data_IF_310200841422
#
_entry.id   IF_310200841422
#
_cell.length_a   1.000
_cell.length_b   1.000
_cell.length_c   1.000
_cell.angle_alpha   90.00
_cell.angle_beta   90.00
_cell.angle_gamma   90.00
#
_symmetry.space_group_name_H-M   'P 1'
#
loop_
_entity.id
_entity.type
_entity.pdbx_description
1 polymer ?
#
# COMPACT_ATOMS: atom_id res chain seq x y z
N UNK A 1 50.25 -5.95 42.23
CA UNK A 1 50.88 -6.68 41.15
C UNK A 1 49.31 -7.77 41.23
N UNK A 2 48.28 -7.35 40.52
CA UNK A 2 46.97 -7.99 40.59
C UNK A 2 46.96 -8.96 39.54
N UNK A 3 47.33 -10.37 40.06
CA UNK A 3 47.35 -11.40 39.20
C UNK A 3 45.28 -12.03 38.61
N UNK A 4 45.71 -11.71 37.14
CA UNK A 4 44.32 -11.61 36.87
C UNK A 4 43.89 -12.65 36.65
N UNK A 5 43.15 -13.85 36.79
CA UNK A 5 42.32 -14.87 36.94
C UNK A 5 42.29 -15.55 35.40
N UNK A 6 42.62 -16.54 35.49
CA UNK A 6 42.23 -17.36 33.73
C UNK A 6 40.82 -17.30 33.66
N UNK A 7 40.30 -17.60 34.86
CA UNK A 7 38.79 -17.83 34.92
C UNK A 7 37.91 -16.60 34.55
N UNK A 8 38.90 -14.98 35.35
CA UNK A 8 38.25 -13.65 35.09
C UNK A 8 38.27 -13.34 33.39
N UNK A 9 39.41 -13.81 32.38
CA UNK A 9 39.67 -13.49 31.22
C UNK A 9 39.32 -14.78 30.19
N UNK A 10 38.42 -16.05 30.81
CA UNK A 10 37.66 -16.70 29.93
C UNK A 10 36.26 -16.36 30.02
N UNK A 11 35.80 -15.82 31.30
CA UNK A 11 34.58 -14.72 31.68
C UNK A 11 34.00 -13.59 30.60
N UNK A 12 35.21 -12.87 30.50
CA UNK A 12 35.02 -11.52 29.79
C UNK A 12 35.30 -11.90 28.11
N UNK A 13 35.99 -13.18 28.13
CA UNK A 13 35.61 -13.64 26.42
C UNK A 13 34.17 -13.95 26.05
N UNK A 14 34.19 -15.21 27.02
CA UNK A 14 32.52 -15.26 26.67
C UNK A 14 31.82 -14.22 26.69
N UNK A 15 32.10 -13.37 27.93
CA UNK A 15 30.64 -12.16 27.82
C UNK A 15 31.52 -11.54 26.53
N UNK A 16 32.23 -11.04 26.14
CA UNK A 16 32.44 -9.90 24.64
C UNK A 16 31.81 -11.24 23.58
N UNK A 17 31.96 -12.31 23.68
CA UNK A 17 31.55 -13.06 22.44
C UNK A 17 30.45 -13.40 22.32
N UNK A 18 29.24 -13.35 23.81
CA UNK A 18 27.81 -13.11 23.72
C UNK A 18 27.48 -12.10 23.52
N UNK A 19 28.06 -10.56 23.28
CA UNK A 19 27.84 -9.50 23.61
C UNK A 19 27.82 -8.89 21.69
N UNK A 20 29.11 -9.93 21.24
CA UNK A 20 29.51 -9.31 19.85
C UNK A 20 28.33 -10.01 19.16
N UNK A 21 27.72 -11.52 19.32
CA UNK A 21 26.97 -12.53 18.81
C UNK A 21 25.82 -11.98 18.58
N UNK A 22 25.11 -10.75 19.45
CA UNK A 22 23.83 -10.43 19.93
C UNK A 22 23.85 -9.28 19.17
N UNK A 23 24.29 -8.72 18.34
CA UNK A 23 24.35 -7.75 17.75
C UNK A 23 23.80 -8.42 15.82
N UNK A 24 22.29 -8.85 16.50
CA UNK A 24 21.49 -9.18 15.24
C UNK A 24 20.98 -8.37 13.84
N UNK A 25 21.35 -7.16 13.72
CA UNK A 25 21.69 -6.47 12.53
C UNK A 25 21.43 -7.23 11.43
N UNK A 26 20.50 -7.09 10.30
CA UNK A 26 20.36 -6.94 9.00
C UNK A 26 20.64 -6.16 8.19
N UNK A 27 20.57 -6.62 7.03
CA UNK A 27 21.36 -5.72 5.74
C UNK A 27 20.91 -4.50 6.12
N UNK A 28 19.13 -4.82 5.91
CA UNK A 28 19.05 -3.27 5.85
C UNK A 28 18.93 -2.62 7.28
N UNK A 29 19.03 -3.04 7.72
CA UNK A 29 19.29 -2.05 9.28
C UNK A 29 20.54 -1.41 9.23
N UNK A 30 21.29 -2.41 8.51
CA UNK A 30 23.37 -1.47 8.79
C UNK A 30 23.23 -0.75 7.78
N UNK A 31 22.60 -0.75 6.04
CA UNK A 31 22.37 -0.05 4.82
C UNK A 31 21.80 1.33 5.55
N UNK A 32 20.47 1.23 5.98
CA UNK A 32 20.18 2.40 6.39
C UNK A 32 20.72 2.72 7.76
N UNK A 33 21.64 2.97 8.53
CA UNK A 33 22.57 3.42 9.37
C UNK A 33 23.36 4.20 8.80
N UNK A 34 24.02 3.09 7.80
CA UNK A 34 25.42 3.84 6.62
C UNK A 34 24.65 5.09 6.16
N UNK A 35 23.99 4.86 5.15
CA UNK A 35 23.05 6.09 4.65
C UNK A 35 23.04 6.97 5.36
N UNK A 36 21.90 7.00 6.15
CA UNK A 36 21.28 7.49 7.25
C UNK A 36 22.43 8.89 7.91
N UNK A 37 23.98 8.30 7.78
CA UNK A 37 24.94 8.72 8.09
C UNK A 37 25.80 9.46 7.05
N UNK A 38 25.82 9.06 6.36
CA UNK A 38 26.60 9.43 5.07
C UNK A 38 25.49 11.01 4.51
N UNK A 39 23.90 10.67 4.39
CA UNK A 39 23.08 11.85 4.16
C UNK A 39 22.67 12.69 5.03
N UNK A 40 23.11 12.70 6.66
CA UNK A 40 22.57 13.11 7.53
C UNK A 40 22.37 15.02 7.33
N UNK A 41 22.90 15.72 6.34
CA UNK A 41 23.09 17.47 5.72
C UNK A 41 22.19 17.07 4.30
N UNK A 42 21.84 16.23 3.71
CA UNK A 42 21.74 15.88 2.32
C UNK A 42 20.06 15.49 2.31
N UNK A 43 19.41 16.33 1.99
CA UNK A 43 17.73 15.99 1.48
C UNK A 43 17.49 15.59 0.16
N UNK A 44 16.76 14.66 0.00
CA UNK A 44 15.89 13.90 -1.16
C UNK A 44 16.56 12.77 -1.17
N UNK A 45 18.19 12.23 -0.71
CA UNK A 45 18.54 10.96 -1.09
C UNK A 45 17.84 9.73 -0.61
N UNK A 46 17.67 8.52 -1.39
CA UNK A 46 17.45 7.27 -0.72
C UNK A 46 18.10 6.78 0.88
N UNK A 47 16.92 6.77 1.47
CA UNK A 47 17.48 5.99 3.03
C UNK A 47 16.79 4.96 3.08
N UNK A 48 17.00 3.60 2.86
CA UNK A 48 16.35 2.61 2.79
C UNK A 48 15.59 2.34 4.31
N UNK A 49 13.80 2.20 3.96
CA UNK A 49 12.92 1.90 5.32
C UNK A 49 13.11 0.27 4.93
N UNK A 50 13.09 0.31 6.47
CA UNK A 50 13.18 -1.90 6.85
C UNK A 50 12.12 -1.81 7.73
N UNK A 51 11.20 -3.48 7.70
CA UNK A 51 10.34 -3.50 8.15
C UNK A 51 10.17 -4.09 9.76
N UNK A 52 9.92 -5.04 10.68
CA UNK A 52 9.37 -4.88 12.31
C UNK A 52 10.91 -5.65 12.04
N UNK A 53 11.01 -6.84 11.10
CA UNK A 53 12.04 -8.43 11.03
C UNK A 53 13.51 -7.16 10.53
N UNK A 54 13.55 -6.30 9.85
CA UNK A 54 14.52 -5.62 9.44
C UNK A 54 14.91 -6.47 8.35
N UNK A 55 13.68 -7.11 7.59
CA UNK A 55 13.67 -7.09 5.87
C UNK A 55 13.71 -5.40 5.05
N UNK A 56 14.09 -5.02 3.92
CA UNK A 56 13.78 -4.05 3.15
C UNK A 56 12.26 -4.11 2.80
N UNK A 57 11.91 -2.79 3.13
CA UNK A 57 10.59 -2.65 2.54
C UNK A 57 10.27 -3.32 0.85
N UNK A 58 9.48 -3.47 0.63
CA UNK A 58 9.10 -3.27 -0.91
C UNK A 58 8.61 -1.93 -1.20
N UNK A 59 8.43 -1.20 -1.07
CA UNK A 59 8.09 0.26 -1.31
C UNK A 59 9.58 1.45 -0.41
N UNK A 60 10.18 2.07 -1.26
CA UNK A 60 10.50 2.37 -0.74
C UNK A 60 10.90 4.10 -1.27
N UNK A 61 10.58 5.38 -0.84
CA UNK A 61 10.00 6.72 -1.17
C UNK A 61 11.17 7.52 -0.45
N UNK A 62 11.46 9.15 -1.15
CA UNK A 62 12.20 9.64 -0.92
C UNK A 62 12.26 10.88 -1.65
N UNK A 63 13.24 11.81 -1.50
CA UNK A 63 12.60 13.58 -2.15
C UNK A 63 12.31 13.99 -1.33
N UNK A 64 11.27 15.46 -1.95
CA UNK A 64 10.43 16.26 -0.70
C UNK A 64 8.85 16.01 -1.48
N UNK A 65 8.47 16.29 -0.31
CA UNK A 65 6.69 16.08 -0.62
C UNK A 65 6.11 17.16 -1.41
N UNK A 66 5.65 17.15 -2.88
CA UNK A 66 5.47 18.36 -3.59
C UNK A 66 3.33 17.95 -3.91
N UNK A 67 3.04 18.25 -4.10
CA UNK A 67 1.81 18.08 -4.57
C UNK A 67 1.45 17.15 -3.01
N UNK A 68 1.48 17.02 -2.14
CA UNK A 68 1.14 16.04 -1.31
C UNK A 68 1.84 14.73 -1.26
N UNK A 69 2.34 14.39 -2.13
CA UNK A 69 2.95 12.99 -2.22
C UNK A 69 5.23 13.13 -2.49
N UNK A 70 5.00 12.26 -1.45
CA UNK A 70 7.03 11.78 -1.90
C UNK A 70 6.62 10.86 -3.26
N UNK A 71 7.82 10.87 -4.14
CA UNK A 71 8.64 9.76 -4.85
C UNK A 71 8.66 8.60 -4.11
N UNK A 72 8.31 7.33 -4.74
CA UNK A 72 8.28 5.78 -4.31
C UNK A 72 8.49 5.04 -5.15
N UNK A 73 9.48 4.02 -4.94
CA UNK A 73 9.67 2.73 -6.05
C UNK A 73 10.03 1.62 -5.70
N UNK A 74 9.22 0.47 -6.17
CA UNK A 74 10.05 -0.78 -5.89
C UNK A 74 10.43 -1.55 -5.82
N UNK A 75 11.07 -2.24 -4.87
CA UNK A 75 12.31 -2.73 -4.49
C UNK A 75 12.12 -4.68 -4.34
N UNK A 76 13.49 -5.37 -4.85
CA UNK A 76 12.99 -6.89 -4.14
C UNK A 76 13.55 -7.04 -2.96
N UNK A 77 13.35 -7.87 -2.55
CA UNK A 77 13.88 -8.73 -1.19
C UNK A 77 15.58 -8.26 -1.00
N UNK A 78 16.05 -8.29 -2.45
CA UNK A 78 17.52 -7.96 -2.21
C UNK A 78 18.22 -6.72 -2.49
N UNK A 79 17.21 -5.68 -2.10
CA UNK A 79 17.20 -3.93 -2.62
C UNK A 79 17.67 -3.89 -4.15
N UNK A 80 17.26 -4.45 -4.81
CA UNK A 80 16.85 -4.31 -6.11
C UNK A 80 15.74 -3.77 -6.74
N UNK A 81 15.93 -2.46 -7.58
CA UNK A 81 15.00 -1.82 -7.99
C UNK A 81 13.94 -2.72 -9.53
N UNK A 82 12.77 -2.99 -8.86
CA UNK A 82 11.73 -3.31 -9.50
C UNK A 82 11.00 -2.80 -10.57
N UNK A 83 10.28 -1.02 -9.35
CA UNK A 83 9.88 -0.37 -10.59
C UNK A 83 10.71 0.67 -10.32
N UNK A 84 10.41 1.81 -11.42
CA UNK A 84 11.06 3.12 -11.35
C UNK A 84 9.91 4.30 -10.66
N UNK A 85 10.66 5.73 -9.98
CA UNK A 85 10.18 6.42 -9.52
C UNK A 85 8.52 7.06 -9.44
N UNK A 86 8.01 6.82 -8.80
CA UNK A 86 6.02 7.51 -9.26
C UNK A 86 5.66 7.99 -7.87
N UNK A 87 5.56 9.15 -8.23
CA UNK A 87 4.03 9.62 -6.83
C UNK A 87 3.04 8.98 -6.96
N UNK A 88 2.55 8.03 -7.81
CA UNK A 88 1.50 7.46 -7.86
C UNK A 88 1.17 6.14 -6.97
N UNK A 89 2.17 5.78 -6.54
CA UNK A 89 2.97 4.37 -6.29
C UNK A 89 2.32 4.50 -4.33
N UNK A 90 1.32 3.70 -4.13
CA UNK A 90 0.32 3.29 -3.03
C UNK A 90 1.56 2.32 -2.37
N UNK A 91 1.72 1.56 -2.92
CA UNK A 91 1.95 -0.23 -2.75
C UNK A 91 2.91 -0.68 -3.63
N UNK A 92 3.84 -1.47 -3.25
CA UNK A 92 4.77 -2.44 -4.20
C UNK A 92 4.44 -4.08 -3.72
N UNK A 93 3.88 -4.19 -3.25
CA UNK A 93 3.49 -5.20 -2.91
C UNK A 93 2.81 -6.70 -3.48
N UNK A 94 2.23 -6.02 -4.37
CA UNK A 94 1.42 -6.67 -5.92
C UNK A 94 2.72 -6.83 -6.79
N UNK A 95 3.50 -5.68 -7.24
CA UNK A 95 4.47 -5.61 -8.11
C UNK A 95 5.29 -6.62 -7.69
N UNK A 96 5.89 -6.72 -6.23
CA UNK A 96 7.15 -7.54 -5.73
C UNK A 96 6.32 -9.29 -6.32
N UNK A 97 5.22 -9.59 -5.65
CA UNK A 97 4.85 -10.99 -6.33
C UNK A 97 4.66 -10.91 -7.78
N UNK A 98 4.30 -10.57 -8.33
CA UNK A 98 4.17 -10.41 -10.13
C UNK A 98 5.71 -10.82 -10.48
N UNK A 99 6.84 -9.75 -9.81
CA UNK A 99 8.14 -9.96 -10.52
C UNK A 99 8.72 -11.31 -9.94
N UNK A 100 8.09 -11.95 -8.97
CA UNK A 100 8.52 -13.66 -8.08
C UNK A 100 8.17 -14.61 -8.42
N UNK A 101 6.78 -14.48 -9.42
CA UNK A 101 5.71 -14.63 -10.37
C UNK A 101 6.66 -15.19 -11.70
N UNK A 102 7.23 -14.05 -12.59
CA UNK A 102 7.68 -14.37 -13.40
C UNK A 102 8.85 -15.33 -13.23
N UNK A 103 9.34 -14.82 -12.49
CA UNK A 103 10.96 -15.95 -12.44
C UNK A 103 10.98 -17.22 -11.57
N UNK A 104 9.71 -17.67 -11.26
CA UNK A 104 9.39 -18.95 -10.81
C UNK A 104 9.02 -20.41 -11.96
N UNK A 105 9.40 -21.23 -11.69
CA UNK A 105 9.02 -22.47 -12.76
C UNK A 105 7.92 -22.86 -12.99
N UNK A 106 7.46 -23.23 -14.16
CA UNK A 106 5.75 -23.46 -14.42
C UNK A 106 5.31 -23.92 -13.79
N UNK A 107 6.11 -25.01 -13.00
CA UNK A 107 5.56 -26.23 -12.04
C UNK A 107 5.28 -25.56 -10.76
N UNK A 108 5.59 -24.31 -10.20
CA UNK A 108 5.89 -23.75 -9.27
C UNK A 108 4.90 -22.29 -9.19
N UNK A 109 4.55 -22.06 -10.21
CA UNK A 109 3.78 -20.87 -10.68
C UNK A 109 2.16 -21.22 -10.31
N UNK A 110 1.49 -20.48 -9.31
CA UNK A 110 0.65 -20.25 -9.02
C UNK A 110 -0.40 -19.46 -10.20
N UNK A 111 -1.57 -18.39 -9.59
CA UNK A 111 -1.91 -17.48 -10.11
C UNK A 111 -0.96 -16.73 -10.31
N UNK A 112 -1.76 -15.99 -11.64
CA UNK A 112 -0.85 -14.57 -11.89
C UNK A 112 -1.57 -13.64 -11.28
N UNK A 113 -1.04 -12.97 -10.06
CA UNK A 113 -1.00 -11.32 -9.62
C UNK A 113 -1.81 -10.14 -10.07
N UNK A 114 -2.68 -10.09 -10.66
CA UNK A 114 -2.92 -8.70 -11.29
C UNK A 114 -2.81 -8.00 -10.94
N UNK A 115 -1.72 -6.84 -10.96
CA UNK A 115 -1.87 -5.41 -10.26
C UNK A 115 -1.89 -4.43 -10.94
N UNK A 116 -2.71 -3.60 -10.22
CA UNK A 116 -2.40 -1.71 -10.81
C UNK A 116 -1.39 -1.40 -10.89
N UNK A 117 -0.75 -1.29 -12.03
CA UNK A 117 0.74 -0.75 -12.46
C UNK A 117 0.77 0.78 -12.07
N UNK A 118 -0.38 1.69 -11.77
CA UNK A 118 -0.10 3.20 -11.63
C UNK A 118 0.40 3.01 -9.99
N UNK A 119 -0.75 2.33 -9.35
CA UNK A 119 -0.49 2.76 -7.92
C UNK A 119 0.15 1.33 -6.90
N UNK A 120 0.87 0.06 -7.88
CA UNK A 120 1.12 -0.79 -7.19
C UNK A 120 0.81 -2.04 -6.36
N UNK A 121 -0.77 -1.50 -6.00
CA UNK A 121 -1.66 -2.42 -5.52
C UNK A 121 -2.14 -3.18 -6.07
N UNK A 122 -2.81 -4.46 -5.72
CA UNK A 122 -3.15 -5.72 -6.21
C UNK A 122 -4.82 -4.92 -6.46
N UNK A 123 -5.46 -5.10 -8.05
CA UNK A 123 -6.47 -4.80 -8.38
C UNK A 123 -7.32 -5.71 -7.20
N UNK A 124 -8.37 -5.23 -6.92
CA UNK A 124 -9.43 -5.75 -5.80
C UNK A 124 -10.00 -6.94 -6.67
N UNK A 125 -10.30 -7.35 -7.98
CA UNK A 125 -10.95 -8.59 -8.21
C UNK A 125 -9.85 -9.52 -8.82
N UNK A 126 -9.38 -10.20 -8.77
CA UNK A 126 -7.57 -11.48 -9.12
C UNK A 126 -8.57 -12.48 -9.65
N UNK A 127 -8.08 -12.94 -10.80
CA UNK A 127 -8.74 -13.91 -11.62
C UNK A 127 -7.71 -15.13 -12.15
N UNK A 128 -8.03 -15.91 -12.48
CA UNK A 128 -7.27 -16.99 -13.05
C UNK A 128 -8.17 -18.00 -15.02
N UNK A 129 -7.57 -18.94 -15.11
CA UNK A 129 -8.30 -19.57 -16.43
C UNK A 129 -9.64 -19.67 -15.76
N UNK A 130 -10.01 -20.44 -14.45
CA UNK A 130 -10.99 -20.74 -14.07
C UNK A 130 -11.65 -19.97 -12.39
N UNK A 131 -11.31 -19.52 -11.99
CA UNK A 131 -11.86 -18.63 -11.30
C UNK A 131 -11.57 -17.46 -10.89
N UNK A 132 -12.36 -16.66 -9.89
CA UNK A 132 -12.19 -14.89 -9.75
C UNK A 132 -12.03 -15.09 -8.25
N UNK A 133 -11.76 -14.06 -7.46
CA UNK A 133 -11.80 -13.87 -6.54
C UNK A 133 -11.54 -12.58 -5.86
N UNK A 134 -11.76 -12.01 -4.47
CA UNK A 134 -11.60 -10.51 -4.06
C UNK A 134 -10.16 -10.74 -3.08
N UNK A 135 -9.55 -9.61 -3.45
CA UNK A 135 -8.62 -9.28 -2.78
C UNK A 135 -8.24 -8.22 -1.42
N UNK A 136 -7.79 -7.56 -0.62
CA UNK A 136 -7.23 -6.31 0.11
C UNK A 136 -6.20 -5.72 -1.44
N UNK A 137 -6.60 -4.54 -1.62
CA UNK A 137 -5.67 -3.88 -2.64
C UNK A 137 -4.22 -3.70 -2.01
N UNK A 138 -3.66 -3.38 -0.94
CA UNK A 138 -2.49 -3.02 -0.72
C UNK A 138 -1.61 -4.63 -0.25
N UNK A 139 -2.16 -5.88 0.85
CA UNK A 139 -1.83 -7.24 1.03
C UNK A 139 -1.88 -8.28 -0.09
N UNK A 140 -3.10 -8.42 -0.84
CA UNK A 140 -3.64 -9.31 -1.91
C UNK A 140 -4.04 -10.51 -0.66
N UNK A 141 -4.02 -10.04 0.65
CA UNK A 141 -5.19 -10.65 1.77
C UNK A 141 -6.65 -11.82 0.65
N UNK A 142 -7.12 -12.57 0.56
CA UNK A 142 -8.27 -13.49 -0.28
C UNK A 142 -9.15 -13.04 1.15
N UNK A 143 -10.46 -12.14 0.13
CA UNK A 143 -11.40 -11.72 0.91
C UNK A 143 -12.48 -12.72 0.19
N UNK A 144 -12.94 -13.52 2.06
CA UNK A 144 -14.33 -14.11 0.66
C UNK A 144 -13.81 -15.80 0.22
N UNK A 145 -14.29 -15.91 -0.61
CA UNK A 145 -14.03 -17.85 -1.26
C UNK A 145 -13.90 -17.31 -2.53
N UNK A 146 -13.22 -18.11 -3.46
CA UNK A 146 -13.52 -17.92 -4.62
C UNK A 146 -14.41 -18.35 -5.29
N UNK A 147 -14.95 -18.21 -6.39
CA UNK A 147 -16.16 -18.09 -7.63
C UNK A 147 -15.53 -18.47 -8.83
N UNK A 148 -16.65 -19.09 -9.26
CA UNK A 148 -16.36 -19.87 -10.90
C UNK A 148 -16.11 -18.72 -11.86
N UNK A 149 -15.46 -18.85 -12.65
CA UNK A 149 -15.84 -18.17 -13.92
C UNK A 149 -13.71 -17.67 -14.22
N UNK A 150 -13.07 -17.15 -14.85
CA UNK A 150 -12.11 -16.90 -14.97
C UNK A 150 -12.10 -15.34 -15.57
N UNK A 151 -10.52 -14.78 -15.80
CA UNK A 151 -10.14 -13.39 -16.35
C UNK A 151 -11.57 -12.92 -17.43
N UNK A 152 -11.97 -13.88 -18.33
CA UNK A 152 -12.29 -13.84 -19.46
C UNK A 152 -13.95 -13.44 -19.11
N UNK A 153 -14.51 -13.45 -18.28
CA UNK A 153 -15.87 -13.75 -17.54
C UNK A 153 -16.05 -11.98 -17.89
N UNK A 154 -17.69 -12.03 -17.29
CA UNK A 154 -18.16 -10.34 -17.26
C UNK A 154 -18.11 -9.99 -16.00
N UNK A 155 -16.53 -9.30 -15.47
CA UNK A 155 -16.53 -8.98 -13.93
C UNK A 155 -17.09 -7.63 -13.69
N UNK A 156 -17.57 -7.07 -14.50
CA UNK A 156 -17.79 -5.44 -14.75
C UNK A 156 -18.41 -4.91 -13.93
N UNK A 157 -19.63 -5.79 -12.88
CA UNK A 157 -20.53 -5.38 -11.74
C UNK A 157 -20.49 -6.05 -10.95
N UNK A 158 -18.76 -6.61 -10.68
CA UNK A 158 -18.45 -7.02 -9.46
C UNK A 158 -17.77 -5.99 -8.61
N UNK A 159 -17.95 -6.27 -7.34
CA UNK A 159 -17.80 -4.93 -6.41
C UNK A 159 -17.40 -5.98 -5.25
N UNK A 160 -15.89 -6.16 -4.86
CA UNK A 160 -14.98 -6.46 -3.22
C UNK A 160 -15.17 -5.53 -2.06
N UNK A 161 -16.38 -5.06 -2.20
CA UNK A 161 -16.68 -4.62 -0.75
C UNK A 161 -15.73 -3.31 -0.22
N UNK A 162 -14.92 -3.14 -0.77
CA UNK A 162 -13.57 -2.05 -0.69
C UNK A 162 -14.24 -0.56 0.55
N UNK A 163 -15.32 -0.15 -0.29
CA UNK A 163 -15.89 1.14 0.09
C UNK A 163 -16.23 0.92 1.89
N UNK A 164 -15.67 1.00 2.66
CA UNK A 164 -15.45 2.46 3.76
C UNK A 164 -16.21 2.08 4.73
N UNK A 165 -17.48 1.34 5.00
CA UNK A 165 -17.92 1.23 6.24
C UNK A 165 -17.65 0.50 7.00
N UNK A 166 -17.08 1.18 7.89
CA UNK A 166 -17.02 0.32 9.76
C UNK A 166 -18.38 1.07 10.00
N UNK A 167 -19.32 0.27 9.66
CA UNK A 167 -20.54 0.03 10.91
C UNK A 167 -20.20 -1.11 11.39
N UNK A 168 -20.39 -1.35 12.28
CA UNK A 168 -20.67 -2.77 12.83
C UNK A 168 -21.92 -3.06 13.14
N UNK A 169 -22.15 -3.81 12.24
CA UNK A 169 -23.56 -4.75 12.62
C UNK A 169 -23.33 -6.16 12.99
N UNK A 170 -22.76 -6.83 14.10
CA UNK A 170 -22.92 -7.96 14.30
C UNK A 170 -24.34 -8.17 14.30
N UNK A 171 -24.84 -9.29 13.48
CA UNK A 171 -26.42 -9.58 13.34
C UNK A 171 -26.55 -10.79 12.27
N UNK A 172 -26.54 -11.91 12.90
CA UNK A 172 -26.93 -12.99 12.11
C UNK A 172 -28.92 -12.96 11.88
N UNK A 173 -29.53 -12.99 10.81
CA UNK A 173 -30.87 -13.77 10.40
C UNK A 173 -31.21 -14.52 10.68
N UNK A 174 -31.62 -14.69 12.50
CA UNK A 174 -32.84 -15.95 12.53
C UNK A 174 -33.99 -14.84 13.07
N UNK A 175 -35.71 -15.47 11.81
CA UNK A 175 -36.98 -15.79 12.64
C UNK A 175 -37.74 -14.39 13.04
N UNK A 176 -38.13 -13.97 12.27
CA UNK A 176 -39.92 -14.47 12.31
C UNK A 176 -40.58 -13.15 13.53
N UNK A 177 -41.72 -13.03 12.55
CA UNK A 177 -42.95 -12.16 13.43
C UNK A 177 -43.18 -10.88 12.93
N UNK A 178 -43.92 -10.38 12.07
CA UNK A 178 -45.00 -9.42 11.83
C UNK A 178 -45.41 -8.84 13.48
N UNK A 179 -45.29 -7.68 13.71
CA UNK A 179 -46.59 -7.29 14.67
C UNK A 179 -46.37 -6.16 14.60
N UNK A 180 -48.02 -5.56 14.78
CA UNK A 180 -48.75 -3.94 14.32
C UNK A 180 -48.63 -3.58 15.43
N UNK A 181 -49.46 -2.07 15.10
CA UNK A 181 -49.67 -1.17 16.21
C UNK A 181 -49.24 -0.28 17.06
N UNK A 182 -49.35 1.09 17.31
CA UNK A 182 -48.62 1.79 18.15
C UNK A 182 -48.35 3.61 18.00
N UNK A 183 -49.45 4.18 18.11
CA UNK A 183 -49.72 5.75 17.08
C UNK A 183 -49.41 6.33 18.83
N UNK A 184 -48.66 7.61 19.02
CA UNK A 184 -48.77 8.47 19.44
C UNK A 184 -47.36 9.78 19.80
N UNK A 185 -47.45 10.95 19.25
CA UNK A 185 -46.88 12.52 19.51
C UNK A 185 -46.45 12.83 20.65
N UNK A 186 -46.18 13.86 20.54
CA UNK A 186 -45.37 15.23 20.86
C UNK A 186 -44.11 15.54 21.66
N UNK A 187 -43.64 16.78 21.20
CA UNK A 187 -42.31 17.65 21.56
C UNK A 187 -41.94 18.50 20.78
N UNK A 188 -42.12 19.76 20.57
CA UNK A 188 -41.86 20.79 19.62
C UNK A 188 -40.62 21.72 20.32
N UNK A 189 -40.01 22.60 19.88
CA UNK A 189 -38.82 23.49 20.11
C UNK A 189 -37.58 23.35 20.01
N UNK A 190 -36.90 24.22 19.32
CA UNK A 190 -37.31 25.67 18.54
C UNK A 190 -35.88 25.85 17.97
N UNK A 191 -36.23 26.81 16.78
CA UNK A 191 -35.14 27.48 16.32
C UNK A 191 -33.97 27.59 15.60
N UNK A 192 -34.00 27.75 14.70
CA UNK A 192 -33.13 28.43 13.25
C UNK A 192 -31.61 28.73 13.37
N UNK A 193 -30.77 28.53 12.78
CA UNK A 193 -30.12 29.48 11.62
C UNK A 193 -29.95 29.14 9.97
N UNK A 194 -30.26 29.97 9.90
CA UNK A 194 -29.79 30.14 8.04
C UNK A 194 -28.16 30.27 7.83
N UNK A 195 -27.62 29.32 6.96
CA UNK A 195 -26.02 29.63 6.58
C UNK A 195 -26.49 29.50 5.22
N UNK A 196 -25.93 30.30 4.09
CA UNK A 196 -26.40 30.41 2.73
C UNK A 196 -25.02 29.30 1.45
N UNK A 197 -25.81 28.85 0.94
CA UNK A 197 -24.71 28.27 -0.49
C UNK A 197 -24.33 29.52 -1.09
N UNK A 198 -23.49 28.99 -1.60
CA UNK A 198 -22.40 30.45 -2.77
C UNK A 198 -21.68 29.06 -4.07
N UNK A 199 -22.67 29.22 -4.45
CA UNK A 199 -22.49 28.76 -6.44
C UNK A 199 -22.16 29.87 -6.40
N UNK A 200 -20.89 29.88 -7.31
CA UNK A 200 -20.03 30.84 -8.45
C UNK A 200 -20.14 30.02 -9.39
N UNK A 201 -20.84 29.89 -10.55
CA UNK A 201 -20.13 29.86 -12.10
C UNK A 201 -20.08 31.18 -12.22
N UNK A 202 -18.77 31.82 -12.79
CA UNK A 202 -19.15 33.00 -14.27
C UNK A 202 -17.97 32.16 -15.31
N UNK A 203 -18.67 31.84 -16.11
CA UNK A 203 -18.19 31.53 -17.80
C UNK A 203 -18.30 33.63 -17.90
N UNK A 204 -17.05 33.21 -18.81
CA UNK A 204 -16.91 34.53 -19.78
C UNK A 204 -16.30 33.89 -20.99
N UNK A 205 -17.06 33.82 -22.12
CA UNK A 205 -16.42 33.36 -24.02
C UNK A 205 -15.80 35.21 -24.34
N UNK A 206 -14.82 34.32 -24.91
CA UNK A 206 -14.69 35.52 -26.30
C UNK A 206 -14.14 34.88 -27.13
N UNK A 207 -13.88 33.56 -27.83
CA UNK A 207 -14.07 34.68 -29.59
C UNK A 207 -13.09 34.78 -30.19
N UNK A 208 -12.76 33.83 -31.17
CA UNK A 208 -12.24 33.62 -32.71
C UNK A 208 -10.75 34.81 -32.92
N UNK A 209 -9.89 34.20 -33.62
CA UNK A 209 -9.80 34.80 -35.06
C UNK A 209 -8.54 33.30 -35.75
N UNK A 210 -8.89 33.09 -36.92
CA UNK A 210 -7.95 32.20 -37.49
C UNK A 210 -6.99 33.24 -38.46
N UNK A 211 -6.07 32.39 -38.78
CA UNK A 211 -5.17 32.62 -40.31
C UNK A 211 -4.65 31.48 -40.83
N UNK A 212 -4.85 30.54 -41.64
CA UNK A 212 -4.14 30.41 -42.55
C UNK A 212 -2.91 31.00 -42.77
N UNK A 213 -1.37 30.25 -43.45
CA UNK A 213 -0.52 30.29 -44.29
C UNK A 213 0.31 29.27 -44.67
N UNK A 214 0.15 29.00 -45.93
CA UNK A 214 1.23 27.79 -46.34
C UNK A 214 2.42 29.01 -46.57
N UNK A 215 3.49 28.74 -47.05
CA UNK A 215 4.54 28.53 -48.02
C UNK A 215 5.54 27.64 -47.95
N UNK A 216 5.72 27.13 -49.29
CA UNK A 216 7.40 26.26 -49.64
C UNK A 216 8.32 27.57 -49.36
N UNK A 217 9.45 26.43 -49.33
CA UNK A 217 10.85 26.76 -49.69
C UNK A 217 11.64 25.49 -49.46
#
# INVERSE_FOLDING_TARGET
>A
MTRINFITLATCALVGYVLCASTGETDCQRRRRTEQSATSNLTGLLVPECDEHGNYKPIQCFGETVQGRRFCACYDSEFGQIKGPSRNLRSCNCIVAYHEWEHKSPEERGSEPHCNTTSGEYNPVQCNSTDHWCVEPDSGRLLGAKMTGGCSSDLSSMSCGIDGTHHGHHGSHSDSHHGSHGDSHHGAHGDSHHGAHGDSHTGTSHQDSSSHGDHSA
#
